data_IF_571254490608
#
_entry.id   IF_571254490608
#
_cell.length_a   1.000
_cell.length_b   1.000
_cell.length_c   1.000
_cell.angle_alpha   90.00
_cell.angle_beta   90.00
_cell.angle_gamma   90.00
#
_symmetry.space_group_name_H-M   'P 1'
#
loop_
_entity.id
_entity.type
_entity.pdbx_description
1 polymer ?
#
# COMPACT_ATOMS: atom_id res chain seq x y z
N UNK A 1 -10.34 47.09 49.45
CA UNK A 1 -9.70 46.12 48.61
C UNK A 1 -10.58 45.07 47.76
N UNK A 2 -10.60 45.06 46.54
CA UNK A 2 -10.82 44.21 45.56
C UNK A 2 -11.04 44.04 44.27
N UNK A 3 -10.55 44.99 43.29
CA UNK A 3 -11.18 44.44 42.15
C UNK A 3 -10.23 43.98 40.94
N UNK A 4 -9.13 44.89 41.47
CA UNK A 4 -7.79 44.13 40.24
C UNK A 4 -7.39 43.08 40.33
N UNK A 5 -8.18 41.93 40.56
CA UNK A 5 -7.95 40.32 40.59
C UNK A 5 -8.84 39.65 39.91
N UNK A 6 -9.61 39.98 39.45
CA UNK A 6 -10.63 39.30 38.23
C UNK A 6 -10.32 39.33 37.02
N UNK A 7 -10.03 40.71 36.46
CA UNK A 7 -9.51 40.86 34.86
C UNK A 7 -8.58 40.00 34.76
N UNK A 8 -7.28 40.01 35.75
CA UNK A 8 -5.65 38.93 35.29
C UNK A 8 -6.37 37.22 34.94
N UNK A 9 -7.12 36.71 35.88
CA UNK A 9 -7.85 35.62 35.34
C UNK A 9 -8.30 35.31 33.79
N UNK A 10 -9.13 36.01 33.47
CA UNK A 10 -9.63 35.68 32.32
C UNK A 10 -8.62 36.21 30.58
N UNK A 11 -7.69 37.01 31.21
CA UNK A 11 -6.55 37.09 30.22
C UNK A 11 -5.86 35.97 29.74
N UNK A 12 -5.51 35.46 30.89
CA UNK A 12 -4.45 33.59 31.17
C UNK A 12 -5.61 32.64 30.30
N UNK A 13 -6.70 32.79 30.33
CA UNK A 13 -8.04 31.82 29.89
C UNK A 13 -7.95 31.70 28.60
N UNK A 14 -7.67 33.42 27.85
CA UNK A 14 -8.09 33.35 26.26
C UNK A 14 -6.83 33.11 25.84
N UNK A 15 -5.93 32.96 26.12
CA UNK A 15 -4.38 32.89 25.37
C UNK A 15 -3.85 31.26 25.40
N UNK A 16 -4.16 30.82 26.26
CA UNK A 16 -4.33 29.39 26.01
C UNK A 16 -5.17 28.39 25.49
N UNK A 17 -6.20 28.94 24.53
CA UNK A 17 -6.92 28.38 24.14
C UNK A 17 -6.62 28.72 22.53
N UNK A 18 -6.18 29.83 22.25
CA UNK A 18 -5.34 30.02 21.02
C UNK A 18 -3.87 29.12 20.64
N UNK A 19 -3.09 28.72 21.67
CA UNK A 19 -2.17 27.96 21.48
C UNK A 19 -2.21 26.79 21.37
N UNK A 20 -3.43 25.99 22.26
CA UNK A 20 -3.91 24.78 21.89
C UNK A 20 -4.55 24.43 20.38
N UNK A 21 -5.14 25.43 19.92
CA UNK A 21 -5.95 24.96 18.45
C UNK A 21 -4.31 25.07 17.02
N UNK A 22 -3.39 25.77 17.78
CA UNK A 22 -2.39 25.89 16.48
C UNK A 22 -1.40 24.52 16.69
N UNK A 23 -1.85 23.53 17.46
CA UNK A 23 -0.67 22.57 17.83
C UNK A 23 -1.42 21.20 17.15
N UNK A 24 -2.89 21.10 17.09
CA UNK A 24 -3.35 20.17 16.19
C UNK A 24 -3.52 20.42 14.73
N UNK A 25 -2.57 20.74 13.99
CA UNK A 25 -2.36 21.15 12.14
C UNK A 25 -1.40 20.28 12.05
N UNK A 26 -0.52 19.94 13.05
CA UNK A 26 0.96 19.20 12.69
C UNK A 26 0.86 17.65 13.05
N UNK A 27 -0.21 17.14 12.33
CA UNK A 27 0.07 15.67 12.22
C UNK A 27 0.85 14.92 11.33
N UNK A 28 2.25 14.70 12.06
CA UNK A 28 2.91 13.80 10.49
C UNK A 28 2.11 13.03 9.24
N UNK A 29 2.97 13.50 8.70
CA UNK A 29 2.34 11.89 7.47
C UNK A 29 2.72 11.11 7.54
N UNK A 30 1.95 10.18 7.80
CA UNK A 30 2.85 8.57 8.13
C UNK A 30 2.51 8.01 7.10
N UNK A 31 4.12 8.61 6.09
CA UNK A 31 4.71 7.14 5.06
C UNK A 31 5.02 6.36 5.87
N UNK A 32 5.17 5.05 4.60
CA UNK A 32 5.99 4.01 4.67
C UNK A 32 7.04 4.72 4.45
N UNK A 33 8.19 4.16 5.58
CA UNK A 33 9.99 4.79 4.97
C UNK A 33 10.26 3.57 4.78
N UNK A 34 10.10 2.18 5.13
CA UNK A 34 10.70 1.18 4.89
C UNK A 34 9.37 -0.31 4.63
N UNK A 35 10.12 -1.29 3.81
CA UNK A 35 9.42 -2.17 3.52
C UNK A 35 10.10 -3.10 3.98
N UNK A 36 9.55 -3.96 4.62
CA UNK A 36 9.95 -5.03 5.40
C UNK A 36 9.33 -6.56 4.39
N UNK A 37 10.43 -6.90 3.75
CA UNK A 37 10.80 -8.63 2.75
C UNK A 37 10.56 -9.49 4.62
N UNK A 38 9.77 -10.12 4.28
CA UNK A 38 9.35 -11.21 5.82
C UNK A 38 9.74 -12.80 5.31
N UNK A 39 10.39 -13.66 5.75
CA UNK A 39 10.14 -15.10 4.96
C UNK A 39 11.02 -16.03 6.50
N UNK A 40 10.03 -16.55 7.01
CA UNK A 40 10.53 -16.94 8.31
C UNK A 40 11.09 -16.28 9.16
N UNK A 41 12.50 -16.87 9.73
CA UNK A 41 13.56 -16.13 10.50
C UNK A 41 14.07 -14.87 9.67
N UNK A 42 13.95 -14.41 8.23
CA UNK A 42 14.20 -13.69 7.60
C UNK A 42 13.77 -12.29 7.19
N UNK A 43 14.24 -11.77 7.77
CA UNK A 43 13.60 -9.71 7.47
C UNK A 43 14.70 -9.37 6.84
N UNK A 44 14.20 -8.97 5.80
CA UNK A 44 15.14 -7.84 4.99
C UNK A 44 13.68 -6.33 5.22
N UNK A 45 14.57 -4.99 4.92
CA UNK A 45 14.24 -4.11 4.94
C UNK A 45 14.67 -3.07 3.39
N UNK A 46 14.05 -2.39 3.00
CA UNK A 46 14.24 -1.84 1.82
C UNK A 46 13.37 -0.55 2.06
N UNK A 47 13.81 0.81 1.90
CA UNK A 47 13.85 2.00 2.02
C UNK A 47 12.42 2.25 0.57
N UNK A 48 11.76 2.69 0.72
CA UNK A 48 10.75 3.18 0.61
C UNK A 48 11.18 4.26 -0.75
N UNK A 49 12.17 4.91 -0.64
CA UNK A 49 13.08 5.92 -1.23
C UNK A 49 13.95 5.34 -2.25
N UNK A 50 14.43 4.18 -2.04
CA UNK A 50 15.25 3.59 -2.86
C UNK A 50 14.43 2.69 -4.03
N UNK A 51 13.25 2.26 -3.72
CA UNK A 51 12.01 2.07 -4.37
C UNK A 51 11.69 3.28 -5.11
N UNK A 52 11.23 4.21 -4.81
CA UNK A 52 11.10 5.49 -5.46
C UNK A 52 12.18 5.77 -6.75
N UNK A 53 13.76 5.95 -6.09
CA UNK A 53 14.46 5.61 -6.95
C UNK A 53 14.93 5.57 -8.10
N UNK A 54 14.41 3.87 -7.60
CA UNK A 54 14.44 3.29 -9.16
C UNK A 54 13.41 3.27 -9.87
N UNK A 55 11.80 3.43 -9.37
CA UNK A 55 10.86 3.94 -9.84
C UNK A 55 11.38 4.78 -11.14
N UNK A 56 12.00 6.29 -10.38
CA UNK A 56 12.24 7.57 -11.32
C UNK A 56 13.48 7.17 -12.28
N UNK A 57 14.43 6.15 -12.06
CA UNK A 57 15.54 6.17 -12.65
C UNK A 57 15.71 5.32 -13.36
N UNK A 58 15.15 4.22 -12.87
CA UNK A 58 15.52 2.76 -13.54
C UNK A 58 16.88 2.26 -13.03
N UNK A 59 17.04 2.69 -12.21
CA UNK A 59 18.47 2.16 -11.60
C UNK A 59 18.04 1.86 -10.09
N UNK A 60 18.60 0.45 -9.38
CA UNK A 60 19.02 0.60 -8.03
C UNK A 60 19.98 0.32 -7.53
N UNK A 61 19.62 1.17 -6.34
CA UNK A 61 20.66 1.64 -5.19
C UNK A 61 20.78 0.89 -3.83
N UNK A 62 21.85 0.30 -3.09
CA UNK A 62 21.86 0.30 -2.03
C UNK A 62 21.79 -1.57 -1.78
N UNK A 63 21.33 -2.24 -0.68
CA UNK A 63 20.43 -3.39 -1.26
C UNK A 63 19.47 -3.89 -2.11
N UNK A 64 19.22 -2.86 -2.86
CA UNK A 64 18.26 -3.11 -4.05
C UNK A 64 19.17 -3.99 -4.82
N UNK A 65 20.25 -3.78 -5.17
CA UNK A 65 21.24 -3.93 -6.54
C UNK A 65 21.52 -5.40 -6.04
N UNK A 66 21.61 -5.95 -5.35
CA UNK A 66 21.97 -7.30 -4.65
C UNK A 66 20.75 -7.88 -4.62
N UNK A 67 19.87 -7.77 -3.91
CA UNK A 67 18.30 -8.15 -4.03
C UNK A 67 17.82 -8.33 -5.67
N UNK A 68 18.06 -7.75 -6.78
CA UNK A 68 17.52 -7.74 -7.99
C UNK A 68 18.57 -9.01 -8.88
N UNK A 69 19.89 -8.61 -8.69
CA UNK A 69 20.45 -9.55 -9.04
C UNK A 69 20.71 -11.23 -8.63
N UNK A 70 20.18 -11.12 -7.20
CA UNK A 70 20.19 -12.04 -6.64
C UNK A 70 18.52 -13.17 -7.19
N UNK A 71 17.79 -12.36 -7.39
CA UNK A 71 16.41 -12.29 -8.01
C UNK A 71 15.90 -12.55 -9.58
N UNK A 72 17.44 -12.39 -10.21
CA UNK A 72 17.39 -12.27 -11.72
C UNK A 72 16.70 -11.12 -12.15
N UNK A 73 16.39 -10.29 -11.52
CA UNK A 73 14.86 -9.42 -11.90
C UNK A 73 16.26 -8.30 -12.77
N UNK A 74 15.40 -7.57 -13.76
CA UNK A 74 15.82 -6.41 -14.04
C UNK A 74 15.22 -5.61 -13.63
N UNK A 75 16.41 -4.39 -13.46
CA UNK A 75 15.65 -3.03 -12.90
C UNK A 75 14.91 -2.52 -13.75
N UNK A 76 14.80 -2.43 -14.71
CA UNK A 76 13.78 -1.56 -16.10
C UNK A 76 12.46 -2.18 -15.92
N UNK A 77 12.28 -3.35 -15.40
CA UNK A 77 10.80 -3.80 -15.59
C UNK A 77 10.64 -3.93 -14.51
N UNK A 78 11.10 -4.17 -13.28
CA UNK A 78 10.87 -3.52 -11.69
C UNK A 78 10.36 -2.18 -11.38
N UNK A 79 11.15 -0.84 -12.45
CA UNK A 79 10.92 -0.07 -12.47
C UNK A 79 9.32 0.61 -13.16
N UNK A 80 9.25 -0.50 -14.34
CA UNK A 80 7.99 -0.34 -14.96
C UNK A 80 7.01 -0.62 -13.85
N UNK A 81 6.86 -1.87 -13.62
CA UNK A 81 5.80 -2.04 -12.33
C UNK A 81 5.77 -1.46 -10.93
N UNK A 82 7.05 -0.65 -10.79
CA UNK A 82 6.35 0.39 -9.29
C UNK A 82 5.75 1.56 -9.98
N UNK A 83 5.95 2.06 -11.34
CA UNK A 83 5.34 2.87 -11.68
C UNK A 83 4.04 2.36 -12.59
N UNK A 84 3.53 1.43 -12.63
CA UNK A 84 2.68 1.06 -13.21
C UNK A 84 1.50 1.94 -12.71
N UNK A 85 0.29 2.84 -13.63
CA UNK A 85 -0.62 3.34 -12.91
C UNK A 85 -1.44 2.49 -13.28
N UNK A 86 -2.54 2.46 -12.05
CA UNK A 86 -4.03 2.05 -11.59
C UNK A 86 -4.98 3.44 -11.65
N UNK A 87 -5.36 3.38 -12.79
CA UNK A 87 -6.53 5.00 -12.85
C UNK A 87 -7.84 4.12 -12.23
N UNK A 88 -8.08 4.55 -10.77
CA UNK A 88 -9.21 3.80 -9.92
C UNK A 88 -10.28 5.17 -9.95
N UNK A 89 -11.27 5.42 -10.11
CA UNK A 89 -11.90 7.04 -9.51
C UNK A 89 -12.09 6.75 -8.27
N UNK A 90 -11.14 7.97 -7.76
CA UNK A 90 -11.17 7.61 -5.87
C UNK A 90 -12.38 7.58 -5.19
N UNK A 91 -13.85 8.64 -5.42
CA UNK A 91 -15.17 7.52 -5.17
C UNK A 91 -15.65 6.38 -5.06
N UNK A 92 -15.25 5.60 -5.94
CA UNK A 92 -15.86 4.39 -6.31
C UNK A 92 -15.34 3.47 -5.74
N UNK A 93 -14.05 3.50 -5.60
CA UNK A 93 -12.59 2.69 -4.92
C UNK A 93 -12.88 2.75 -3.64
N UNK A 94 -13.45 4.01 -2.81
CA UNK A 94 -13.62 4.04 -1.54
C UNK A 94 -14.72 3.64 -1.18
N UNK A 95 -15.87 3.50 -1.75
CA UNK A 95 -17.20 2.75 -1.55
C UNK A 95 -16.85 1.71 -2.08
N UNK A 96 -16.40 0.93 -2.45
CA UNK A 96 -15.92 -0.43 -3.09
C UNK A 96 -14.84 -0.99 -1.70
N UNK A 97 -14.32 -0.44 -1.31
CA UNK A 97 -12.67 -0.60 -0.37
C UNK A 97 -14.10 -0.49 1.13
N UNK A 98 -15.10 -0.20 1.37
CA UNK A 98 -15.96 0.06 2.38
C UNK A 98 -17.22 -0.83 2.06
N UNK A 99 -17.20 -1.67 1.17
CA UNK A 99 -18.29 -2.55 1.09
C UNK A 99 -17.78 -4.08 1.79
N UNK A 100 -18.90 -5.21 2.13
CA UNK A 100 -18.43 -6.30 2.56
C UNK A 100 -17.24 -7.22 1.79
N UNK A 101 -17.98 -7.12 0.55
CA UNK A 101 -16.84 -7.66 -0.56
C UNK A 101 -15.50 -7.15 -0.45
N UNK A 102 -15.35 -5.71 -0.30
CA UNK A 102 -14.29 -5.35 -0.27
C UNK A 102 -13.32 -5.60 0.97
N UNK A 103 -14.47 -5.21 2.00
CA UNK A 103 -13.45 -5.97 3.26
C UNK A 103 -13.03 -7.72 3.10
N UNK A 104 -13.76 -8.44 2.17
CA UNK A 104 -13.00 -9.95 2.10
C UNK A 104 -11.69 -9.92 1.41
N UNK A 105 -11.71 -8.67 -0.06
CA UNK A 105 -10.32 -8.99 -0.55
C UNK A 105 -9.49 -8.12 -0.29
N UNK A 106 -9.56 -7.11 0.76
CA UNK A 106 -8.51 -6.60 1.88
C UNK A 106 -8.36 -8.03 2.90
N UNK A 107 -9.04 -8.43 3.04
CA UNK A 107 -8.81 -9.49 3.96
C UNK A 107 -7.38 -10.16 3.48
N UNK A 108 -8.01 -11.08 2.34
CA UNK A 108 -6.91 -11.52 1.53
C UNK A 108 -5.78 -11.05 1.54
N UNK A 109 -5.70 -9.78 0.99
CA UNK A 109 -4.89 -9.19 0.79
C UNK A 109 -3.79 -8.72 2.48
N UNK A 110 -4.32 -8.82 3.31
CA UNK A 110 -3.86 -8.49 4.67
C UNK A 110 -2.87 -9.78 5.22
N UNK A 111 -3.43 -10.41 4.55
CA UNK A 111 -2.06 -12.14 4.74
C UNK A 111 -0.91 -12.04 3.84
N UNK A 112 -0.77 -11.15 2.67
CA UNK A 112 0.70 -10.89 2.17
C UNK A 112 1.18 -9.42 2.98
N UNK A 113 0.37 -8.87 3.11
CA UNK A 113 0.87 -7.28 3.96
C UNK A 113 0.58 -7.48 5.02
N UNK A 114 1.39 -7.98 6.20
CA UNK A 114 1.47 -8.39 7.15
C UNK A 114 1.72 -7.86 8.64
N UNK A 115 1.60 -7.18 9.63
CA UNK A 115 2.28 -6.45 10.70
C UNK A 115 2.53 -7.50 11.49
N UNK A 116 4.16 -8.11 11.54
CA UNK A 116 4.63 -8.73 12.37
C UNK A 116 4.49 -8.93 13.75
N UNK A 117 4.29 -7.89 15.02
CA UNK A 117 4.07 -7.64 16.07
C UNK A 117 2.69 -7.64 16.45
N UNK A 118 1.41 -6.98 15.51
CA UNK A 118 0.08 -7.28 15.53
C UNK A 118 -0.38 -7.97 14.20
N UNK A 119 -0.48 -9.31 14.10
CA UNK A 119 -0.86 -10.09 12.80
C UNK A 119 -2.45 -10.35 12.64
N UNK A 120 -3.02 -9.71 12.61
CA UNK A 120 -4.43 -9.65 13.07
C UNK A 120 -5.06 -8.35 11.46
N UNK A 121 -6.08 -9.16 11.07
CA UNK A 121 -6.83 -8.61 9.68
C UNK A 121 -7.33 -6.73 10.53
N UNK A 122 -7.67 -6.80 11.66
CA UNK A 122 -7.99 -5.38 12.18
C UNK A 122 -7.08 -4.49 12.41
N UNK A 123 -5.89 -4.98 11.96
CA UNK A 123 -4.79 -3.74 11.86
C UNK A 123 -4.56 -3.57 10.31
N UNK A 124 -4.07 -4.80 9.68
CA UNK A 124 -3.69 -4.48 8.33
C UNK A 124 -5.02 -3.64 7.25
N UNK A 125 -6.13 -3.96 7.75
CA UNK A 125 -7.23 -3.70 6.27
C UNK A 125 -7.60 -2.24 6.55
N UNK A 126 -7.29 -1.79 7.35
CA UNK A 126 -7.34 -0.45 7.83
C UNK A 126 -6.40 0.16 7.15
N UNK A 127 -5.07 -0.32 7.31
CA UNK A 127 -3.74 0.35 6.93
C UNK A 127 -3.70 0.42 5.17
N UNK A 128 -4.05 -1.33 5.01
CA UNK A 128 -4.45 -1.37 3.29
C UNK A 128 -5.25 -0.27 2.60
N UNK A 129 -6.68 -0.01 3.26
CA UNK A 129 -7.53 1.09 2.97
C UNK A 129 -7.21 2.15 2.94
N UNK A 130 -6.50 2.97 3.84
CA UNK A 130 -5.76 3.97 3.86
C UNK A 130 -5.08 4.13 2.60
N UNK A 131 -3.52 3.20 2.57
CA UNK A 131 -2.86 3.62 1.93
C UNK A 131 -2.90 3.64 -0.19
N UNK A 132 -4.38 2.98 0.21
CA UNK A 132 -5.13 3.00 -1.34
C UNK A 132 -5.60 4.51 -1.69
N UNK A 133 -6.63 4.85 -0.93
CA UNK A 133 -7.48 6.11 -0.61
C UNK A 133 -6.34 7.45 -0.72
N UNK A 134 -5.24 7.40 -0.07
CA UNK A 134 -4.53 8.22 0.19
C UNK A 134 -3.78 8.09 -0.96
N UNK A 135 -3.15 7.31 -1.13
CA UNK A 135 -2.08 7.29 -2.21
C UNK A 135 -2.63 7.85 -3.64
N UNK A 136 -4.54 7.45 -3.64
CA UNK A 136 -5.06 7.85 -4.86
C UNK A 136 -5.34 9.64 -4.77
N UNK A 137 -5.03 10.38 -3.69
CA UNK A 137 -4.69 11.92 -3.74
C UNK A 137 -3.46 12.16 -3.66
N UNK A 138 -2.34 11.39 -3.85
CA UNK A 138 -1.07 11.81 -4.32
C UNK A 138 -1.01 12.27 -5.83
N UNK A 139 -0.14 13.99 -5.92
CA UNK A 139 -0.47 14.44 -7.15
C UNK A 139 -1.34 13.99 -8.41
N UNK A 140 -1.11 14.20 -9.47
CA UNK A 140 -1.78 13.94 -10.26
C UNK A 140 -1.81 12.15 -11.03
N UNK A 141 -2.70 11.80 -11.55
CA UNK A 141 -3.43 10.60 -11.88
C UNK A 141 -3.42 9.33 -11.31
N UNK A 142 -3.51 8.17 -11.47
CA UNK A 142 -4.02 6.84 -10.63
C UNK A 142 -3.16 6.54 -9.59
N UNK A 143 -3.02 5.77 -8.86
CA UNK A 143 -2.48 5.06 -7.87
C UNK A 143 -0.92 3.69 -8.72
N UNK A 144 0.06 4.48 -7.75
CA UNK A 144 1.14 3.35 -8.35
C UNK A 144 1.84 2.65 -7.33
N UNK A 145 2.49 1.97 -7.06
CA UNK A 145 3.27 1.11 -5.94
C UNK A 145 3.33 1.85 -5.08
N UNK A 146 4.60 3.28 -5.76
CA UNK A 146 5.53 3.97 -4.84
C UNK A 146 4.09 4.73 -4.05
N UNK A 147 3.11 5.74 -4.60
CA UNK A 147 2.01 6.43 -4.16
C UNK A 147 1.33 5.83 -3.06
N UNK A 148 1.46 4.38 -2.67
CA UNK A 148 0.58 3.62 -2.23
C UNK A 148 1.83 3.53 -0.97
N UNK A 149 2.84 3.07 -1.12
CA UNK A 149 3.63 3.15 -0.29
C UNK A 149 4.28 4.48 0.54
N UNK A 150 4.10 5.32 0.32
CA UNK A 150 4.14 6.90 0.60
C UNK A 150 2.97 7.29 1.33
N UNK A 151 1.70 6.53 0.87
CA UNK A 151 0.32 6.70 1.68
C UNK A 151 -0.32 6.21 2.91
N UNK A 152 0.76 4.73 2.74
CA UNK A 152 0.56 3.89 4.06
C UNK A 152 1.14 4.34 5.57
N UNK A 153 -0.10 3.98 6.12
CA UNK A 153 0.12 4.44 7.65
C UNK A 153 0.46 3.77 8.57
N UNK A 154 1.89 3.63 8.50
CA UNK A 154 2.61 2.78 8.83
C UNK A 154 4.63 3.45 8.72
N UNK A 155 5.59 3.38 9.83
CA UNK A 155 6.78 3.80 8.93
C UNK A 155 6.94 2.40 8.87
N UNK A 156 7.06 1.51 8.47
CA UNK A 156 7.51 -0.24 8.45
C UNK A 156 6.32 -0.98 7.81
N UNK A 157 6.11 -0.88 6.33
CA UNK A 157 5.43 -2.23 5.94
C UNK A 157 5.87 -3.76 5.46
N UNK A 158 5.31 -4.63 6.11
CA UNK A 158 5.70 -5.97 5.97
C UNK A 158 4.94 -7.08 5.70
N UNK A 159 5.66 -7.61 4.11
CA UNK A 159 5.24 -8.16 3.47
C UNK A 159 5.36 -9.80 3.44
N UNK A 160 4.95 -10.10 3.58
CA UNK A 160 5.07 -11.88 3.89
C UNK A 160 5.41 -12.21 2.56
N UNK A 161 6.24 -12.83 1.99
CA UNK A 161 7.36 -13.15 0.87
C UNK A 161 6.75 -14.50 0.64
N UNK A 162 6.24 -15.52 0.96
CA UNK A 162 5.70 -16.77 1.24
C UNK A 162 4.35 -16.72 0.40
N UNK A 163 3.46 -16.05 0.95
CA UNK A 163 2.29 -15.80 1.02
C UNK A 163 1.99 -14.25 -0.31
N UNK A 164 2.85 -13.69 -0.81
CA UNK A 164 2.77 -12.95 -2.20
C UNK A 164 3.43 -13.85 -2.95
N UNK A 165 4.65 -14.58 -3.13
CA UNK A 165 4.59 -15.56 -4.33
C UNK A 165 3.50 -16.74 -4.50
N UNK A 166 2.82 -17.07 -3.36
CA UNK A 166 1.48 -18.55 -3.65
C UNK A 166 0.41 -17.42 -4.29
N UNK A 167 0.16 -15.96 -4.37
CA UNK A 167 -0.73 -15.23 -4.94
C UNK A 167 -0.45 -15.41 -6.31
N UNK A 168 0.97 -14.68 -6.74
CA UNK A 168 1.51 -14.92 -8.16
C UNK A 168 1.51 -16.23 -8.89
N UNK A 169 1.74 -17.40 -8.05
CA UNK A 169 1.41 -18.62 -8.56
C UNK A 169 -0.10 -18.90 -9.20
N UNK A 170 -0.82 -18.51 -8.25
CA UNK A 170 -2.02 -18.51 -8.57
C UNK A 170 -2.42 -18.10 -9.83
N UNK A 171 -2.22 -16.49 -9.94
CA UNK A 171 -2.45 -15.46 -10.88
C UNK A 171 -2.06 -16.22 -12.41
N UNK A 172 -1.02 -16.75 -12.55
CA UNK A 172 -0.25 -17.59 -13.38
C UNK A 172 -0.73 -18.24 -14.10
N UNK A 173 -1.18 -19.72 -13.20
CA UNK A 173 -2.24 -20.79 -13.20
C UNK A 173 -3.72 -19.99 -13.67
N UNK A 174 -3.94 -19.25 -13.40
CA UNK A 174 -5.55 -18.62 -13.71
C UNK A 174 -5.29 -17.83 -15.80
N UNK A 175 -3.94 -17.37 -15.47
CA UNK A 175 -4.52 -16.78 -17.08
C UNK A 175 -3.85 -17.70 -17.55
N UNK A 176 -2.88 -18.95 -17.41
CA UNK A 176 -2.59 -20.33 -18.24
C UNK A 176 -3.82 -20.55 -19.01
N UNK A 177 -5.03 -21.22 -18.07
CA UNK A 177 -5.90 -21.81 -18.32
C UNK A 177 -7.09 -20.25 -18.94
N UNK A 178 -7.17 -19.37 -19.02
CA UNK A 178 -7.63 -18.54 -19.82
C UNK A 178 -7.04 -18.89 -21.33
N UNK A 179 -5.49 -18.57 -21.31
CA UNK A 179 -5.38 -18.32 -22.02
C UNK A 179 -5.34 -19.97 -22.97
N UNK A 180 -5.09 -20.85 -22.47
CA UNK A 180 -5.53 -22.41 -22.95
C UNK A 180 -7.00 -22.28 -23.29
N UNK A 181 -7.71 -22.06 -22.66
CA UNK A 181 -9.50 -21.91 -23.57
C UNK A 181 -9.29 -20.84 -24.34
N UNK A 182 -8.93 -19.90 -25.11
CA UNK A 182 -8.77 -18.82 -25.87
C UNK A 182 -8.19 -19.63 -26.99
N UNK A 183 -6.70 -20.04 -26.97
CA UNK A 183 -6.18 -20.42 -27.96
C UNK A 183 -6.56 -21.94 -28.86
N UNK A 184 -7.38 -22.66 -27.28
CA UNK A 184 -7.77 -24.15 -28.04
C UNK A 184 -9.56 -23.64 -28.66
N UNK A 185 -9.50 -24.35 -29.91
CA UNK A 185 -10.94 -23.66 -30.58
C UNK A 185 -11.43 -25.08 -29.42
N UNK A 186 -12.93 -24.49 -29.98
CA UNK A 186 -14.05 -25.26 -29.33
C UNK A 186 -14.65 -26.06 -30.32
N UNK A 187 -13.87 -26.64 -31.18
CA UNK A 187 -14.19 -27.62 -31.84
C UNK A 187 -15.04 -28.72 -31.56
N UNK A 188 -14.28 -29.06 -30.68
CA UNK A 188 -15.01 -30.30 -29.96
C UNK A 188 -16.65 -30.37 -29.41
N UNK A 189 -17.16 -29.09 -29.46
CA UNK A 189 -18.64 -28.84 -28.81
C UNK A 189 -19.98 -28.85 -30.25
N UNK A 190 -19.17 -28.86 -31.25
CA UNK A 190 -20.15 -29.59 -32.39
C UNK A 190 -20.60 -30.73 -33.25
N UNK A 191 -20.25 -32.07 -32.94
CA UNK A 191 -20.48 -33.11 -32.98
C UNK A 191 -21.35 -34.02 -32.03
N UNK A 192 -21.85 -33.41 -31.54
CA UNK A 192 -22.93 -33.94 -30.58
C UNK A 192 -24.62 -34.00 -31.00
N UNK A 193 -24.49 -33.47 -32.32
CA UNK A 193 -25.74 -33.41 -33.08
C UNK A 193 -25.93 -34.31 -33.98
N UNK A 194 -26.26 -35.93 -33.98
CA UNK A 194 -26.66 -36.72 -35.30
C UNK A 194 -27.70 -37.94 -34.14
#
# INVERSE_FOLDING_TARGET
MSARSRLRRHALATGSALALSLLSCFQPVHAAKDVALVSGAFIRSISVADLAYLAETGEARGLLVDLLKLSRQDPEDVAKLLNQELNLPLVLTSRLMSTRIGDVILTRVARIIYPLRVPAPSVSVPAIRAGVINGLQIGDGGLTAIKFLEAYPSDVMEVNIPALLAVIQKAESIAGLVQFFSDSPLDGLKDGSN
#
